data_IF_496371108649
#
_entry.id   IF_496371108649
#
_cell.length_a   1.000
_cell.length_b   1.000
_cell.length_c   1.000
_cell.angle_alpha   90.00
_cell.angle_beta   90.00
_cell.angle_gamma   90.00
#
_symmetry.space_group_name_H-M   'P 1'
#
loop_
_entity.id
_entity.type
_entity.pdbx_description
1 polymer ?
#
# COMPACT_ATOMS: atom_id res chain seq x y z
N UNK A 1 5.87 -21.22 5.11
CA UNK A 1 6.37 -20.16 5.42
C UNK A 1 6.72 -18.80 4.85
N UNK A 2 6.68 -17.94 4.98
CA UNK A 2 6.72 -16.37 4.17
C UNK A 2 8.12 -16.35 4.23
N UNK A 3 8.51 -15.97 3.55
CA UNK A 3 9.40 -15.34 2.43
C UNK A 3 10.13 -14.17 2.94
N UNK A 4 10.82 -13.77 4.09
CA UNK A 4 11.12 -13.09 5.03
C UNK A 4 11.89 -11.89 3.77
N UNK A 5 12.50 -11.95 2.00
CA UNK A 5 12.76 -10.79 1.12
C UNK A 5 11.44 -10.15 0.30
N UNK A 6 9.96 -11.15 0.25
CA UNK A 6 8.89 -10.95 0.07
C UNK A 6 7.95 -10.92 1.39
N UNK A 7 8.56 -10.12 2.26
CA UNK A 7 7.30 -9.79 3.39
C UNK A 7 7.86 -8.61 4.35
N UNK A 8 6.47 -7.23 4.25
CA UNK A 8 6.88 -6.20 4.43
C UNK A 8 6.23 -6.24 6.36
N UNK A 9 7.03 -5.60 6.72
CA UNK A 9 6.76 -5.06 7.95
C UNK A 9 6.25 -3.67 8.37
N UNK A 10 5.15 -3.40 8.15
CA UNK A 10 4.52 -1.87 8.38
C UNK A 10 3.89 -1.91 10.00
N UNK A 11 4.68 -1.04 10.57
CA UNK A 11 4.08 -0.18 11.60
C UNK A 11 3.36 1.15 11.16
N UNK A 12 2.36 0.78 11.92
CA UNK A 12 1.59 2.88 11.93
C UNK A 12 1.49 3.13 13.21
N UNK A 13 0.81 4.15 13.39
CA UNK A 13 0.11 4.63 15.13
C UNK A 13 -0.40 3.61 15.32
N UNK A 14 -1.66 2.74 14.57
CA UNK A 14 -2.87 2.01 15.46
C UNK A 14 -1.81 0.60 15.87
N UNK A 15 -0.38 0.21 15.50
CA UNK A 15 -0.14 -1.14 15.77
C UNK A 15 1.09 -1.73 14.55
N UNK A 16 1.27 -2.91 14.19
CA UNK A 16 1.93 -3.22 13.28
C UNK A 16 0.91 -4.51 11.97
N UNK A 17 1.49 -4.56 11.15
CA UNK A 17 0.55 -5.46 9.89
C UNK A 17 1.70 -5.16 9.06
N UNK A 18 1.43 -6.66 8.58
CA UNK A 18 2.18 -7.72 7.87
C UNK A 18 1.75 -7.90 6.36
N UNK A 19 2.55 -7.80 5.71
CA UNK A 19 2.36 -7.56 4.16
C UNK A 19 2.93 -8.60 3.23
N UNK A 20 2.01 -9.79 2.45
CA UNK A 20 2.75 -10.66 1.88
C UNK A 20 2.98 -10.08 0.01
N UNK A 21 4.64 -9.69 -0.05
CA UNK A 21 4.60 -9.29 -1.31
C UNK A 21 4.47 -10.56 -2.36
N UNK A 22 4.41 -9.52 -3.71
CA UNK A 22 3.33 -10.92 -5.07
C UNK A 22 4.70 -10.87 -5.76
N UNK A 23 5.88 -10.90 -5.99
CA UNK A 23 7.01 -10.49 -7.39
C UNK A 23 5.94 -11.33 -8.20
N UNK A 24 5.00 -12.52 -8.17
CA UNK A 24 4.93 -13.20 -9.07
C UNK A 24 3.36 -12.41 -9.90
N UNK A 25 2.77 -11.32 -9.19
CA UNK A 25 1.69 -10.50 -9.97
C UNK A 25 2.45 -9.05 -10.41
N UNK A 26 3.22 -8.62 -9.93
CA UNK A 26 4.04 -7.44 -10.43
C UNK A 26 4.83 -7.25 -9.85
N UNK A 27 6.68 -7.73 -10.38
CA UNK A 27 7.33 -7.45 -10.38
C UNK A 27 8.14 -6.18 -10.15
N UNK A 28 7.51 -5.23 -11.30
CA UNK A 28 8.51 -3.87 -10.78
C UNK A 28 7.59 -3.26 -10.01
N UNK A 29 6.34 -3.40 -9.18
CA UNK A 29 5.29 -2.66 -7.97
C UNK A 29 6.06 -3.21 -6.99
N UNK A 30 6.83 -4.47 -6.92
CA UNK A 30 6.99 -4.70 -5.28
C UNK A 30 8.56 -4.21 -5.34
N UNK A 31 9.48 -4.62 -6.44
CA UNK A 31 10.47 -3.63 -6.42
C UNK A 31 10.91 -2.61 -6.32
N UNK A 32 9.65 -1.99 -5.95
CA UNK A 32 9.60 -0.01 -6.21
C UNK A 32 9.09 0.01 -4.55
N UNK A 33 8.19 -0.69 -4.29
CA UNK A 33 8.10 -1.00 -2.78
C UNK A 33 9.14 -1.13 -1.66
N UNK A 34 9.61 -2.31 -2.07
CA UNK A 34 11.06 -2.59 -1.51
C UNK A 34 12.39 -1.33 -1.49
N UNK A 35 12.48 -0.68 -2.53
CA UNK A 35 13.39 0.04 -3.08
C UNK A 35 12.94 1.16 -2.08
N UNK A 36 11.40 1.77 -1.87
CA UNK A 36 11.32 2.69 -1.23
C UNK A 36 11.30 2.42 0.27
N UNK A 37 10.66 1.46 0.37
CA UNK A 37 11.16 1.23 1.91
C UNK A 37 12.15 1.07 2.67
N UNK A 38 13.16 0.34 1.83
CA UNK A 38 14.53 0.55 1.91
C UNK A 38 15.42 1.63 2.04
N UNK A 39 14.70 2.80 1.97
CA UNK A 39 15.31 3.85 1.33
C UNK A 39 14.80 5.25 2.75
N UNK A 40 13.70 4.63 3.28
CA UNK A 40 12.80 4.81 4.82
C UNK A 40 12.18 6.26 3.83
N UNK A 41 11.39 5.99 2.77
CA UNK A 41 10.62 6.55 2.20
C UNK A 41 9.23 6.72 2.33
N UNK A 42 8.50 5.63 3.05
CA UNK A 42 7.55 5.84 3.79
C UNK A 42 7.44 6.02 5.43
N UNK A 43 8.46 6.30 6.21
CA UNK A 43 8.08 6.77 7.28
C UNK A 43 8.03 8.13 7.41
N UNK A 44 6.59 8.24 8.22
CA UNK A 44 6.17 9.30 8.43
C UNK A 44 4.96 9.50 7.95
N UNK A 45 4.70 8.92 6.38
CA UNK A 45 3.62 9.42 5.81
C UNK A 45 2.40 8.81 6.54
N UNK A 46 1.80 10.31 6.36
CA UNK A 46 0.40 9.84 6.89
C UNK A 46 -0.62 9.39 6.13
N UNK A 47 -2.03 8.20 6.04
CA UNK A 47 -2.93 7.40 6.02
C UNK A 47 -3.95 8.98 5.42
N UNK A 48 -3.73 9.86 3.85
CA UNK A 48 -4.21 10.91 3.73
C UNK A 48 -5.76 10.50 3.17
N UNK A 49 -6.35 9.49 3.02
CA UNK A 49 -7.35 8.74 2.12
C UNK A 49 -8.18 7.15 2.71
N UNK A 50 -8.66 7.13 3.91
CA UNK A 50 -9.74 6.35 4.84
C UNK A 50 -11.04 6.43 4.58
N UNK A 51 -11.40 5.24 3.83
CA UNK A 51 -13.10 5.43 3.25
C UNK A 51 -13.61 4.04 4.43
N UNK A 52 -14.33 4.19 4.69
CA UNK A 52 -14.78 2.96 5.59
C UNK A 52 -15.46 2.27 4.44
N UNK A 53 -15.11 0.92 4.61
CA UNK A 53 -15.82 -0.26 4.39
C UNK A 53 -15.09 -0.30 2.75
N UNK A 54 -14.29 0.43 2.27
CA UNK A 54 -13.68 0.55 0.74
C UNK A 54 -12.32 0.18 0.95
N UNK A 55 -11.30 1.24 1.09
CA UNK A 55 -9.88 1.25 1.55
C UNK A 55 -9.37 2.32 2.13
N UNK A 56 -7.71 1.55 2.54
CA UNK A 56 -7.26 3.02 3.53
C UNK A 56 -5.68 3.21 2.69
N UNK A 57 -5.73 4.30 1.96
CA UNK A 57 -4.50 4.81 0.99
C UNK A 57 -3.58 6.22 1.59
N UNK A 58 -2.24 5.58 1.28
CA UNK A 58 -1.04 5.87 2.00
C UNK A 58 -0.03 6.28 0.38
N UNK A 59 1.07 6.98 0.84
CA UNK A 59 2.54 7.04 0.61
C UNK A 59 2.27 7.77 -0.68
N UNK A 60 1.66 9.43 -0.49
CA UNK A 60 1.77 10.26 -0.76
C UNK A 60 2.79 11.37 0.25
N UNK A 61 4.03 11.40 -0.08
CA UNK A 61 5.03 12.55 0.65
C UNK A 61 4.13 13.62 1.25
N UNK A 62 3.37 13.96 0.31
CA UNK A 62 2.54 14.92 0.89
C UNK A 62 1.72 15.63 1.88
N UNK A 63 1.18 13.99 1.90
CA UNK A 63 0.24 13.88 2.49
C UNK A 63 -1.53 14.52 1.69
N UNK A 64 -1.32 14.86 0.75
CA UNK A 64 -1.98 15.25 0.10
C UNK A 64 -2.66 14.78 -1.19
N UNK A 65 -2.54 13.48 -1.18
CA UNK A 65 -2.88 12.49 -2.87
C UNK A 65 -2.57 12.91 -3.80
N UNK A 66 -1.57 14.14 -3.87
CA UNK A 66 -1.15 14.54 -5.36
C UNK A 66 0.50 14.30 -5.46
N UNK A 67 1.19 13.65 -4.79
CA UNK A 67 2.52 13.33 -5.06
C UNK A 67 2.72 12.33 -4.91
N UNK A 68 4.37 11.75 -4.96
CA UNK A 68 4.78 10.40 -5.36
C UNK A 68 6.34 10.77 -5.23
N UNK A 69 7.23 10.00 -5.20
CA UNK A 69 8.58 9.61 -4.86
C UNK A 69 9.00 10.23 -6.59
N UNK A 70 10.40 10.85 -6.25
CA UNK A 70 11.23 11.13 -7.14
C UNK A 70 11.39 10.39 -8.63
N UNK A 71 11.09 8.99 -7.92
CA UNK A 71 11.60 8.20 -9.16
C UNK A 71 10.52 8.42 -10.33
N UNK A 72 10.94 7.48 -11.19
CA UNK A 72 10.09 7.39 -12.32
C UNK A 72 8.75 6.80 -12.25
N UNK A 73 7.75 6.92 -12.64
CA UNK A 73 5.93 6.83 -13.15
C UNK A 73 6.27 4.99 -13.16
N UNK A 74 5.31 3.82 -12.82
CA UNK A 74 5.55 2.99 -12.94
C UNK A 74 4.49 2.30 -14.37
N UNK A 75 4.58 0.85 -14.76
CA UNK A 75 4.09 0.90 -15.90
C UNK A 75 2.56 0.06 -15.04
N UNK A 76 1.62 0.30 -15.89
CA UNK A 76 0.89 -0.95 -15.10
C UNK A 76 1.05 -2.49 -15.15
N UNK A 77 0.75 -3.61 -14.10
CA UNK A 77 1.08 -5.06 -14.35
C UNK A 77 -0.10 -5.18 -13.66
N UNK A 78 -1.35 -5.12 -14.85
CA UNK A 78 -2.51 -5.57 -14.34
C UNK A 78 -3.02 -7.24 -14.10
N UNK A 79 -3.13 -7.50 -13.31
CA UNK A 79 -3.36 -9.10 -13.22
C UNK A 79 -4.39 -9.47 -13.24
N UNK A 80 -5.03 -10.88 -12.53
CA UNK A 80 -6.62 -11.51 -12.64
C UNK A 80 -6.68 -11.19 -10.87
N UNK A 81 -5.56 -11.45 -9.90
CA UNK A 81 -5.95 -11.11 -8.77
C UNK A 81 -7.02 -10.00 -8.10
N UNK A 82 -8.00 -10.86 -7.04
CA UNK A 82 -9.11 -10.07 -7.27
C UNK A 82 -8.64 -8.92 -5.79
N UNK A 83 -9.44 -8.06 -5.97
CA UNK A 83 -9.63 -6.57 -4.46
C UNK A 83 -10.50 -7.15 -3.32
N UNK A 84 -10.11 -7.71 -2.76
CA UNK A 84 -11.21 -8.04 -2.02
C UNK A 84 -10.06 -7.74 -0.71
N UNK A 85 -11.14 -7.86 1.17
CA UNK A 85 -10.31 -7.44 2.14
C UNK A 85 -9.07 -8.07 2.18
N UNK A 86 -8.44 -6.96 2.92
CA UNK A 86 -6.23 -7.19 2.69
C UNK A 86 -5.74 -7.17 1.37
N UNK A 87 -6.45 -6.98 0.64
CA UNK A 87 -5.34 -6.72 -1.08
C UNK A 87 -4.85 -5.67 -0.90
N UNK A 88 -3.63 -5.58 -0.87
CA UNK A 88 -2.71 -4.21 -1.37
C UNK A 88 -2.55 -4.08 -2.88
N UNK A 89 -2.84 -2.47 -2.88
CA UNK A 89 -3.04 -2.36 -4.31
C UNK A 89 -2.44 -0.92 -4.96
N UNK A 90 -1.79 -0.40 -6.11
CA UNK A 90 -1.27 0.30 -6.28
C UNK A 90 -2.13 2.16 -6.79
N UNK A 91 -2.02 2.61 -5.88
CA UNK A 91 -3.00 3.98 -6.28
C UNK A 91 -2.58 4.65 -7.72
N UNK A 92 -2.93 4.92 -8.51
CA UNK A 92 -3.03 5.99 -9.86
C UNK A 92 -3.85 6.54 -10.15
N UNK A 93 -3.19 7.51 -11.27
CA UNK A 93 -4.23 8.80 -11.90
C UNK A 93 -5.07 8.19 -12.92
N UNK A 94 -5.71 8.67 -13.39
CA UNK A 94 -6.36 8.62 -14.97
C UNK A 94 -5.58 7.52 -15.74
N UNK A 95 -4.35 8.04 -15.83
CA UNK A 95 -3.49 7.30 -16.73
C UNK A 95 -3.11 6.43 -16.07
N UNK A 96 -3.45 4.43 -16.69
CA UNK A 96 -2.85 3.73 -15.73
C UNK A 96 -1.18 3.36 -16.00
N UNK A 97 0.01 4.18 -16.80
CA UNK A 97 1.26 4.24 -16.18
C UNK A 97 1.56 5.41 -15.32
N UNK A 98 0.71 5.48 -14.64
CA UNK A 98 0.87 6.45 -13.51
C UNK A 98 1.43 6.08 -12.18
N UNK A 99 1.39 4.94 -11.59
CA UNK A 99 1.71 4.49 -10.64
C UNK A 99 3.12 4.52 -9.80
N UNK A 100 2.97 5.23 -9.10
CA UNK A 100 4.40 5.19 -7.96
C UNK A 100 4.52 5.14 -6.65
N UNK A 101 4.23 5.77 -5.57
CA UNK A 101 4.40 4.93 -4.34
C UNK A 101 3.29 5.05 -3.83
N UNK A 102 2.06 6.19 -3.90
CA UNK A 102 0.64 5.40 -3.13
C UNK A 102 0.13 4.44 -3.41
N UNK A 103 -0.32 3.79 -2.18
CA UNK A 103 -0.67 2.04 -2.16
C UNK A 103 -2.11 2.67 -1.41
N UNK A 104 -2.93 1.58 -1.63
CA UNK A 104 -4.16 1.28 -0.72
C UNK A 104 -4.29 0.01 -0.10
N UNK A 105 -5.01 -0.25 1.02
CA UNK A 105 -5.04 -1.45 1.32
C UNK A 105 -6.94 -1.90 1.52
N UNK A 106 -7.29 -2.30 0.97
CA UNK A 106 -8.70 -2.78 0.97
C UNK A 106 -9.51 -3.41 1.97
N UNK A 107 -10.53 -2.49 2.55
CA UNK A 107 -11.18 -3.16 3.94
C UNK A 107 -12.00 -4.20 3.50
N UNK A 108 -12.41 -4.18 2.20
CA UNK A 108 -13.69 -5.00 2.12
C UNK A 108 -13.30 -5.47 0.43
N UNK A 109 -14.03 -6.34 0.05
CA UNK A 109 -14.47 -6.50 -1.69
C UNK A 109 -14.73 -5.14 -2.28
N UNK A 110 -13.94 -5.10 -3.11
CA UNK A 110 -13.54 -4.25 -4.46
C UNK A 110 -13.62 -4.22 -5.58
N UNK A 111 -14.32 -5.65 -6.23
CA UNK A 111 -14.10 -6.20 -7.58
C UNK A 111 -14.08 -5.44 -8.75
N UNK A 112 -15.16 -3.85 -8.01
CA UNK A 112 -14.90 -3.30 -9.43
C UNK A 112 -13.95 -2.59 -9.61
N UNK A 113 -12.74 -2.90 -9.14
CA UNK A 113 -11.49 -2.39 -9.25
C UNK A 113 -10.43 -3.83 -10.10
N UNK A 114 -10.73 -4.76 -10.08
CA UNK A 114 -10.30 -5.60 -10.83
C UNK A 114 -9.58 -5.60 -12.28
N UNK A 115 -8.41 -5.65 -12.28
CA UNK A 115 -8.10 -5.62 -13.86
C UNK A 115 -7.62 -4.30 -14.04
N UNK A 116 -8.22 -3.00 -13.38
CA UNK A 116 -7.69 -1.50 -13.53
C UNK A 116 -6.66 -1.03 -12.90
N UNK A 117 -6.35 -2.00 -11.35
CA UNK A 117 -5.14 -1.51 -10.36
C UNK A 117 -4.45 -2.51 -10.52
N UNK A 118 -3.17 -2.11 -9.93
CA UNK A 118 -1.89 -3.09 -10.21
C UNK A 118 -2.09 -3.82 -8.81
N UNK A 119 -2.22 -4.98 -8.39
CA UNK A 119 -2.34 -5.57 -7.03
C UNK A 119 -0.75 -6.45 -6.86
N UNK A 120 -0.62 -5.71 -5.80
CA UNK A 120 1.28 -6.40 -5.42
C UNK A 120 0.94 -6.62 -4.02
N UNK A 121 0.31 -6.86 -3.08
CA UNK A 121 0.81 -7.65 -2.17
C UNK A 121 -0.80 -7.81 -1.26
N UNK A 122 -0.82 -8.56 -0.52
CA UNK A 122 -1.75 -9.26 0.62
C UNK A 122 -1.91 -8.65 2.05
N UNK A 123 -2.12 -8.61 3.18
CA UNK A 123 -2.19 -8.61 4.44
C UNK A 123 -2.36 -9.54 4.82
N UNK A 124 -1.26 -10.33 5.74
CA UNK A 124 -1.12 -11.54 6.05
C UNK A 124 -1.13 -11.74 7.92
N UNK A 125 -1.50 -10.87 8.28
CA UNK A 125 -1.28 -10.43 9.99
C UNK A 125 -1.57 -8.93 10.39
N UNK A 126 -2.42 -8.79 10.78
CA UNK A 126 -3.09 -7.32 11.67
C UNK A 126 -3.95 -6.54 10.66
N UNK A 127 -4.96 -7.30 10.25
CA UNK A 127 -5.79 -6.89 9.37
C UNK A 127 -7.38 -5.92 10.75
N UNK A 128 -6.93 -6.07 12.10
CA UNK A 128 -7.99 -5.61 12.41
C UNK A 128 -6.91 -4.50 13.03
N UNK A 129 -5.56 -3.96 12.71
CA UNK A 129 -4.83 -2.62 12.68
C UNK A 129 -5.64 -2.00 12.00
N UNK A 130 -5.59 -2.32 10.42
CA UNK A 130 -5.47 -1.70 9.34
C UNK A 130 -7.25 -0.90 9.68
N UNK A 131 -8.18 -1.93 10.49
CA UNK A 131 -9.36 -2.08 10.53
C UNK A 131 -9.65 -0.22 11.60
N UNK A 132 -8.65 -0.11 12.59
CA UNK A 132 -8.22 0.80 13.45
C UNK A 132 -8.00 2.25 12.89
N UNK A 133 -7.33 2.47 11.54
CA UNK A 133 -7.47 3.64 11.26
C UNK A 133 -8.46 4.46 11.17
N UNK A 134 -8.03 5.82 11.25
CA UNK A 134 -8.68 6.93 11.31
C UNK A 134 -9.48 7.27 9.83
N UNK A 135 -10.66 7.05 10.10
CA UNK A 135 -11.43 7.35 8.45
C UNK A 135 -11.64 8.67 8.09
N UNK A 136 -11.71 9.36 6.92
CA UNK A 136 -11.98 10.39 6.03
C UNK A 136 -10.90 10.55 5.13
N UNK A 137 -11.33 11.50 4.39
CA UNK A 137 -10.41 12.02 3.09
C UNK A 137 -9.93 13.71 3.11
N UNK A 138 -9.60 14.14 3.89
CA UNK A 138 -8.48 13.22 5.07
C UNK A 138 -8.87 13.15 5.95
N UNK A 139 -8.45 12.18 7.08
CA UNK A 139 -9.04 11.95 8.45
C UNK A 139 -8.62 13.24 8.98
N UNK A 140 -9.54 13.39 10.13
CA UNK A 140 -9.20 14.92 11.17
C UNK A 140 -7.61 14.46 11.99
N UNK A 141 -8.01 13.21 12.09
CA UNK A 141 -6.26 13.04 13.28
C UNK A 141 -5.75 11.97 11.98
N UNK A 142 -5.43 12.15 11.12
CA UNK A 142 -4.90 10.78 10.67
C UNK A 142 -3.76 9.72 10.68
N UNK A 143 -3.92 8.38 11.15
CA UNK A 143 -2.60 7.63 11.16
C UNK A 143 -1.73 8.17 10.09
N UNK A 144 -0.79 7.20 10.55
CA UNK A 144 0.71 7.23 10.30
C UNK A 144 1.59 6.20 9.78
N UNK A 145 1.92 5.80 8.61
CA UNK A 145 3.84 4.80 9.19
C UNK A 145 4.55 5.06 9.74
N UNK A 146 4.43 4.50 11.24
CA UNK A 146 5.68 4.89 11.88
C UNK A 146 7.59 4.43 11.07
N UNK A 147 7.01 3.39 10.84
CA UNK A 147 8.17 2.53 9.56
C UNK A 147 7.64 1.49 8.97
N UNK A 148 8.57 1.01 7.50
CA UNK A 148 7.90 -0.15 6.95
C UNK A 148 9.88 -0.23 6.11
N UNK A 149 9.52 -1.57 6.34
CA UNK A 149 11.12 -2.45 6.21
C UNK A 149 10.45 -3.58 5.63
N UNK A 150 11.07 -3.69 4.71
CA UNK A 150 11.35 -5.70 4.54
C UNK A 150 11.76 -6.59 5.55
N UNK A 151 11.17 -7.28 5.25
CA UNK A 151 11.43 -8.45 6.78
C UNK A 151 13.06 -8.68 6.97
N UNK A 152 13.16 -9.26 5.72
CA UNK A 152 14.96 -9.75 5.66
C UNK A 152 15.48 -8.50 6.00
N UNK A 153 15.54 -7.24 6.21
CA UNK A 153 16.31 -6.43 6.63
C UNK A 153 16.02 -5.90 8.26
N UNK A 154 15.28 -6.49 8.76
CA UNK A 154 14.56 -6.41 10.33
C UNK A 154 15.25 -7.11 10.94
#
# INVERSE_FOLDING_TARGET
MADPENTLLLETSKGKVTIELRPDLAPGHVARIKELAREGFYDGIVFHRVIDGFMAQVGCPKGTGTGGSSKPDLQAEFNAEPHVRGTCSMARTNYPHSANSQFFICFDDARFLDGQYTVWGKVTGGMDVVDKLAKGEPPRNPDRIVTMRVAADA
#
